data_IF_813249718258
#
_entry.id   IF_813249718258
#
_cell.length_a   1.000
_cell.length_b   1.000
_cell.length_c   1.000
_cell.angle_alpha   90.00
_cell.angle_beta   90.00
_cell.angle_gamma   90.00
#
_symmetry.space_group_name_H-M   'P 1'
#
loop_
_entity.id
_entity.type
_entity.pdbx_description
1 polymer ?
#
# COMPACT_ATOMS: atom_id res chain seq x y z
N UNK A 1 -11.35 -18.01 4.61
CA UNK A 1 -10.22 -17.10 4.59
C UNK A 1 -10.52 -16.01 4.86
N UNK A 2 -9.85 -15.43 5.82
CA UNK A 2 -10.23 -13.88 6.20
C UNK A 2 -8.91 -12.71 5.44
N UNK A 3 -9.32 -11.44 5.16
CA UNK A 3 -8.69 -10.68 4.32
C UNK A 3 -8.12 -10.08 5.92
N UNK A 4 -6.89 -9.59 5.35
CA UNK A 4 -5.59 -9.23 5.63
C UNK A 4 -5.49 -7.88 5.61
N UNK A 5 -6.02 -7.49 4.32
CA UNK A 5 -6.22 -6.15 4.02
C UNK A 5 -7.31 -5.83 2.59
N UNK A 6 -7.89 -4.07 2.72
CA UNK A 6 -8.70 -4.14 1.66
C UNK A 6 -8.29 -3.36 0.77
N UNK A 7 -8.38 -3.97 -0.73
CA UNK A 7 -8.41 -3.20 -1.89
C UNK A 7 -9.90 -2.45 -1.74
N UNK A 8 -9.61 -1.21 -1.90
CA UNK A 8 -10.95 -0.16 -2.01
C UNK A 8 -11.66 -0.28 -3.50
N UNK A 9 -10.87 0.15 -4.40
CA UNK A 9 -11.03 0.91 -5.93
C UNK A 9 -10.09 0.30 -6.98
N UNK A 10 -10.36 -0.30 -8.08
CA UNK A 10 -9.54 -1.69 -9.18
C UNK A 10 -8.04 -0.43 -9.42
N UNK A 11 -8.22 0.53 -9.09
CA UNK A 11 -6.98 1.58 -9.60
C UNK A 11 -6.12 1.97 -8.88
N UNK A 12 -6.28 1.50 -7.09
CA UNK A 12 -5.72 1.79 -6.11
C UNK A 12 -4.62 0.75 -6.10
N UNK A 13 -3.31 1.87 -5.92
CA UNK A 13 -1.79 0.79 -5.98
C UNK A 13 -1.18 0.78 -4.75
N UNK A 14 -2.39 0.77 -3.62
CA UNK A 14 -2.28 0.53 -2.40
C UNK A 14 -3.04 -0.40 -1.66
N UNK A 15 -2.92 -0.94 -0.53
CA UNK A 15 -4.14 -1.64 0.14
C UNK A 15 -3.94 -0.99 1.47
N UNK A 16 -5.04 -1.40 2.20
CA UNK A 16 -5.18 -0.90 3.97
C UNK A 16 -5.30 -2.55 4.62
N UNK A 17 -3.93 -2.37 5.34
CA UNK A 17 -4.33 -3.26 6.44
C UNK A 17 -5.09 -3.37 7.06
N UNK A 18 -5.70 -4.57 7.42
CA UNK A 18 -6.67 -4.47 8.33
C UNK A 18 -6.72 -5.06 9.59
N UNK A 19 -4.98 -5.74 9.85
CA UNK A 19 -4.46 -6.12 10.87
C UNK A 19 -3.36 -5.61 10.83
N UNK A 20 -2.52 -5.82 12.03
CA UNK A 20 -0.67 -6.03 11.94
C UNK A 20 -0.17 -6.81 11.59
N UNK A 21 0.55 -6.71 10.21
CA UNK A 21 1.25 -7.49 9.64
C UNK A 21 3.09 -7.77 10.04
N UNK A 22 3.53 -8.75 9.73
CA UNK A 22 4.97 -8.88 10.41
C UNK A 22 5.84 -9.01 8.90
N UNK A 23 6.82 -8.55 8.43
CA UNK A 23 7.83 -9.15 7.03
C UNK A 23 7.12 -10.72 6.89
N UNK A 24 7.05 -10.77 5.54
CA UNK A 24 6.52 -12.38 5.52
C UNK A 24 5.82 -12.93 5.45
N UNK A 25 4.53 -12.04 5.88
CA UNK A 25 3.31 -12.11 6.02
C UNK A 25 2.59 -12.20 4.94
N UNK A 26 1.58 -13.37 4.58
CA UNK A 26 0.84 -13.53 3.55
C UNK A 26 -0.24 -11.96 3.53
N UNK A 27 -0.31 -11.40 1.78
CA UNK A 27 -1.43 -10.20 1.93
C UNK A 27 -2.67 -11.08 1.70
N UNK A 28 -3.90 -11.44 2.31
CA UNK A 28 -4.86 -11.76 1.79
C UNK A 28 -6.28 -10.59 1.42
N UNK A 29 -6.38 -10.60 0.56
CA UNK A 29 -7.45 -9.49 -0.17
C UNK A 29 -8.77 -10.05 -1.11
N UNK A 30 -9.72 -9.84 -0.89
CA UNK A 30 -11.17 -10.15 -1.77
C UNK A 30 -10.98 -11.58 -1.76
N UNK A 31 -10.66 -12.36 -0.71
CA UNK A 31 -11.09 -13.92 -0.20
C UNK A 31 -9.47 -14.67 -1.86
N UNK A 32 -8.86 -13.75 -1.65
CA UNK A 32 -7.11 -14.10 -2.54
C UNK A 32 -6.16 -14.13 -2.16
N UNK A 33 -4.91 -14.99 -1.76
CA UNK A 33 -4.05 -15.04 -1.04
C UNK A 33 -2.94 -14.00 -2.06
N UNK A 34 -2.60 -12.90 -2.48
CA UNK A 34 -2.50 -11.93 -3.26
C UNK A 34 -0.61 -11.91 -3.30
N UNK A 35 -0.06 -11.78 -2.22
CA UNK A 35 1.50 -11.62 -2.26
C UNK A 35 1.80 -11.35 -0.82
N UNK A 36 2.99 -11.73 -0.47
CA UNK A 36 3.61 -11.52 0.69
C UNK A 36 4.44 -9.93 1.12
N UNK A 37 4.38 -9.52 2.45
CA UNK A 37 5.12 -8.25 2.70
C UNK A 37 6.42 -8.32 3.29
N UNK A 38 6.83 -7.11 2.50
CA UNK A 38 8.37 -7.23 3.15
C UNK A 38 8.99 -6.78 3.73
N UNK A 39 7.54 -5.50 4.70
CA UNK A 39 7.80 -4.92 6.02
C UNK A 39 7.04 -5.31 6.74
N UNK A 40 7.05 -5.13 8.78
CA UNK A 40 5.96 -4.84 9.19
C UNK A 40 5.24 -3.43 8.35
N UNK A 41 4.02 -3.93 8.98
CA UNK A 41 2.81 -3.30 8.48
C UNK A 41 1.92 -2.97 9.21
N UNK A 42 1.50 -1.60 10.20
CA UNK A 42 0.84 -1.58 11.00
C UNK A 42 -0.74 -1.63 10.52
N UNK A 43 -1.63 -1.60 11.90
CA UNK A 43 -2.94 -2.05 11.12
C UNK A 43 -3.37 -0.34 10.83
N UNK A 44 -4.12 -0.42 9.75
CA UNK A 44 -4.66 0.99 9.53
C UNK A 44 -3.74 1.46 7.77
N UNK A 45 -2.47 0.81 8.43
CA UNK A 45 -1.58 1.81 6.97
C UNK A 45 -1.49 0.80 5.41
N UNK A 46 -0.68 1.82 4.58
CA UNK A 46 -1.35 0.84 3.00
C UNK A 46 0.35 0.46 3.29
N UNK A 47 -0.53 -0.57 2.31
CA UNK A 47 0.87 -1.44 1.77
C UNK A 47 0.92 -1.53 -0.01
N UNK A 48 1.71 -1.34 -0.35
CA UNK A 48 2.85 -1.59 -1.82
C UNK A 48 1.52 -2.46 -2.54
N UNK A 49 0.52 -2.52 -3.68
CA UNK A 49 0.46 -3.43 -4.46
C UNK A 49 1.38 -3.48 -5.52
N UNK A 50 1.83 -2.82 -5.98
CA UNK A 50 2.90 -3.07 -7.16
C UNK A 50 4.32 -2.64 -6.30
N UNK A 51 5.34 -2.45 -7.76
CA UNK A 51 6.20 -1.52 -7.93
C UNK A 51 5.83 -0.53 -7.90
N UNK A 52 6.84 0.68 -7.11
CA UNK A 52 5.55 1.88 -7.80
C UNK A 52 7.31 3.03 -7.42
N UNK A 53 7.75 3.30 -9.02
CA UNK A 53 8.65 4.31 -9.19
C UNK A 53 8.64 5.72 -8.48
N UNK A 54 9.63 6.08 -8.18
CA UNK A 54 10.10 7.22 -7.46
C UNK A 54 9.50 8.58 -8.38
N UNK A 55 8.77 9.06 -8.06
CA UNK A 55 7.45 10.48 -8.58
C UNK A 55 6.17 10.09 -9.03
N UNK A 56 6.06 8.85 -8.98
CA UNK A 56 4.65 7.64 -9.18
C UNK A 56 3.71 8.39 -7.99
N UNK A 57 2.33 9.01 -8.41
CA UNK A 57 1.43 8.72 -8.16
C UNK A 57 1.06 7.77 -6.77
N UNK A 58 0.70 8.18 -5.71
CA UNK A 58 -0.01 6.81 -4.76
C UNK A 58 -1.42 7.27 -5.30
N UNK A 59 -2.23 6.37 -5.69
CA UNK A 59 -3.64 6.33 -5.56
C UNK A 59 -4.09 5.14 -4.48
N UNK A 60 -4.92 5.66 -3.66
CA UNK A 60 -6.21 5.03 -2.81
C UNK A 60 -7.32 5.71 -2.80
N UNK A 61 -8.33 4.90 -3.25
CA UNK A 61 -9.72 5.12 -3.25
C UNK A 61 -10.19 5.65 -4.41
N UNK A 62 -8.97 5.23 -5.39
CA UNK A 62 -9.47 5.74 -6.84
C UNK A 62 -8.65 7.37 -6.87
N UNK A 63 -8.35 7.36 -6.23
CA UNK A 63 -7.95 8.71 -6.29
C UNK A 63 -6.17 9.67 -5.50
N UNK A 64 -5.57 10.17 -6.57
CA UNK A 64 -4.40 10.56 -6.10
C UNK A 64 -4.13 11.47 -4.54
N UNK A 65 -3.23 10.40 -3.89
CA UNK A 65 -3.54 11.18 -2.24
C UNK A 65 -2.25 11.32 -1.86
N UNK A 66 -0.92 11.06 -3.04
CA UNK A 66 0.27 11.25 -2.46
C UNK A 66 0.91 10.85 -3.78
N UNK A 67 2.35 11.26 -3.60
CA UNK A 67 3.88 11.10 -4.29
C UNK A 67 4.60 10.13 -4.21
N UNK A 68 5.14 9.09 -4.41
CA UNK A 68 6.51 8.35 -3.76
C UNK A 68 7.46 9.17 -3.88
N UNK A 69 8.43 9.18 -3.22
CA UNK A 69 9.69 9.78 -2.69
C UNK A 69 11.02 8.86 -3.21
N UNK A 70 10.59 7.75 -3.40
CA UNK A 70 11.31 6.77 -3.86
C UNK A 70 10.62 5.85 -4.51
N UNK A 71 11.33 4.27 -4.76
CA UNK A 71 11.10 3.60 -5.25
C UNK A 71 10.62 2.56 -4.27
N UNK A 72 9.31 1.97 -4.81
CA UNK A 72 8.36 1.23 -3.41
C UNK A 72 8.38 0.01 -4.26
N UNK A 73 8.84 -1.33 -3.72
CA UNK A 73 8.72 -2.03 -4.10
C UNK A 73 7.08 -2.80 -3.41
N UNK A 74 6.53 -3.62 -4.17
CA UNK A 74 5.31 -4.75 -4.11
C UNK A 74 5.69 -5.10 -2.43
N UNK A 75 4.76 -5.16 -1.76
CA UNK A 75 4.83 -5.60 -0.59
C UNK A 75 5.55 -4.47 0.43
N UNK A 76 5.96 -3.64 0.37
CA UNK A 76 7.00 -2.75 1.55
C UNK A 76 5.33 -1.16 2.21
N UNK A 77 5.66 -1.40 3.27
CA UNK A 77 4.95 -0.15 3.99
C UNK A 77 5.15 0.90 3.41
N UNK A 78 4.19 1.39 3.03
CA UNK A 78 3.88 2.80 2.54
C UNK A 78 3.58 3.83 3.09
N UNK A 79 4.27 5.13 3.88
CA UNK A 79 3.94 6.18 4.41
C UNK A 79 4.79 7.26 4.31
N UNK A 80 4.84 8.14 5.67
CA UNK A 80 5.79 9.38 5.07
C UNK A 80 7.09 8.99 5.10
N UNK A 81 7.70 7.90 5.09
CA UNK A 81 9.32 7.55 4.86
C UNK A 81 9.50 7.33 3.68
N UNK A 82 8.44 6.90 2.54
CA UNK A 82 8.25 6.99 1.44
C UNK A 82 7.19 7.24 0.23
N UNK A 83 6.58 8.45 0.83
CA UNK A 83 5.59 9.01 0.23
C UNK A 83 5.62 10.45 0.38
N UNK A 84 5.08 11.57 -0.31
CA UNK A 84 4.90 12.89 0.12
C UNK A 84 3.69 13.48 -0.21
N UNK A 85 2.83 13.80 0.65
CA UNK A 85 1.23 14.16 0.39
C UNK A 85 0.84 15.19 -1.17
N UNK A 86 0.37 14.74 -1.72
CA UNK A 86 -0.01 15.81 -2.77
C UNK A 86 -0.71 16.91 -2.74
N UNK A 87 -1.79 16.50 -1.74
CA UNK A 87 -2.78 17.93 -1.33
C UNK A 87 -1.65 18.99 -0.68
N UNK A 88 -0.86 19.18 -0.75
CA UNK A 88 0.26 20.50 -0.39
C UNK A 88 1.19 20.73 -1.56
N UNK A 89 1.00 20.32 -2.39
CA UNK A 89 1.70 20.43 -3.60
C UNK A 89 0.48 21.60 -4.44
N UNK A 90 1.41 22.67 -4.63
CA UNK A 90 0.71 24.08 -5.34
C UNK A 90 1.11 24.13 -6.88
#
# INVERSE_FOLDING_TARGET
MKDSALIIHPQDNVAVALTAMSAGDTVTANGIEAFTTLDEIPVSHKIALRDIASGEEIIKYGETVAVSTRLIKKGQWVHTHNLESKRWKK
#
